data_IF_361149128934
#
_entry.id   IF_361149128934
#
_cell.length_a   1.000
_cell.length_b   1.000
_cell.length_c   1.000
_cell.angle_alpha   90.00
_cell.angle_beta   90.00
_cell.angle_gamma   90.00
#
_symmetry.space_group_name_H-M   'P 1'
#
loop_
_entity.id
_entity.type
_entity.pdbx_description
1 polymer ?
#
# COMPACT_ATOMS: atom_id res chain seq x y z
N UNK A 1 -18.40 -6.45 -11.33
CA UNK A 1 -19.41 -5.66 -10.29
C UNK A 1 -18.92 -4.82 -9.88
N UNK A 2 -19.51 -3.73 -9.59
CA UNK A 2 -19.24 -2.56 -8.81
C UNK A 2 -19.78 -2.81 -7.08
N UNK A 3 -18.40 -3.33 -6.18
CA UNK A 3 -19.35 -3.14 -4.92
C UNK A 3 -20.25 -2.90 -4.52
N UNK A 4 -21.04 -4.03 -4.17
CA UNK A 4 -22.58 -2.69 -3.35
C UNK A 4 -22.63 -1.93 -2.32
N UNK A 5 -21.42 -2.09 -1.74
CA UNK A 5 -21.35 -1.45 -0.31
C UNK A 5 -19.45 -0.43 -0.89
N UNK A 6 -20.05 0.71 -0.06
CA UNK A 6 -18.27 1.53 0.07
C UNK A 6 -17.94 0.63 1.65
N UNK A 7 -16.55 -0.07 1.04
CA UNK A 7 -15.84 -1.18 2.04
C UNK A 7 -14.82 -0.46 2.48
N UNK A 8 -14.18 -0.62 3.67
CA UNK A 8 -13.59 0.50 4.34
C UNK A 8 -13.66 1.88 4.37
N UNK A 9 -12.77 2.59 4.90
CA UNK A 9 -12.39 4.46 4.34
C UNK A 9 -13.09 4.86 5.24
N UNK A 10 -13.64 4.23 6.37
CA UNK A 10 -14.97 5.33 7.90
C UNK A 10 -14.48 6.43 8.13
N UNK A 11 -13.01 5.63 8.66
CA UNK A 11 -11.62 7.21 9.28
C UNK A 11 -11.38 8.25 8.67
N UNK A 12 -11.57 7.34 7.42
CA UNK A 12 -11.44 8.96 5.96
C UNK A 12 -12.64 9.77 6.05
N UNK A 13 -13.79 9.10 5.57
CA UNK A 13 -15.22 9.66 5.46
C UNK A 13 -15.34 10.67 6.54
N UNK A 14 -15.28 10.21 8.10
CA UNK A 14 -15.54 10.58 9.43
C UNK A 14 -14.98 11.53 9.60
N UNK A 15 -13.21 12.21 9.34
CA UNK A 15 -12.23 13.32 9.15
C UNK A 15 -12.82 13.93 7.47
N UNK A 16 -13.15 13.34 6.50
CA UNK A 16 -13.52 14.76 5.88
C UNK A 16 -15.38 15.31 6.03
N UNK A 17 -15.77 14.62 6.90
CA UNK A 17 -16.97 14.78 7.46
C UNK A 17 -16.78 15.68 7.90
N UNK A 18 -16.06 15.40 9.18
CA UNK A 18 -16.15 16.30 10.22
C UNK A 18 -15.49 18.01 9.40
N UNK A 19 -14.38 18.16 9.09
CA UNK A 19 -14.20 19.31 8.24
C UNK A 19 -14.77 20.06 7.67
N UNK A 20 -15.83 19.24 6.91
CA UNK A 20 -16.96 20.17 6.13
C UNK A 20 -18.40 20.99 7.25
N UNK A 21 -17.89 20.32 8.40
CA UNK A 21 -18.90 20.99 9.77
C UNK A 21 -18.06 21.91 10.00
N UNK A 22 -17.21 22.07 9.87
CA UNK A 22 -16.53 23.44 10.23
C UNK A 22 -17.13 24.82 9.67
N UNK A 23 -16.84 26.07 10.50
CA UNK A 23 -17.84 27.02 9.87
C UNK A 23 -17.06 27.54 9.09
N UNK A 24 -15.91 27.48 8.84
CA UNK A 24 -15.03 28.34 7.90
C UNK A 24 -14.84 27.37 6.31
N UNK A 25 -14.38 27.78 5.18
CA UNK A 25 -13.84 27.16 4.61
C UNK A 25 -12.43 25.99 4.77
N UNK A 26 -12.75 25.05 3.95
CA UNK A 26 -11.51 24.03 3.95
C UNK A 26 -10.74 23.46 3.04
N UNK A 27 -9.53 23.16 2.79
CA UNK A 27 -8.35 22.90 2.60
C UNK A 27 -8.47 21.62 2.52
N UNK A 28 -8.62 20.81 1.39
CA UNK A 28 -8.90 19.08 1.77
C UNK A 28 -8.00 18.80 0.53
N UNK A 29 -6.66 17.47 1.17
CA UNK A 29 -5.79 17.14 0.17
C UNK A 29 -6.29 15.68 0.24
N UNK A 30 -6.63 15.09 -0.76
CA UNK A 30 -6.60 13.27 -0.99
C UNK A 30 -5.57 12.85 -2.09
N UNK A 31 -4.92 11.75 -1.66
CA UNK A 31 -3.77 11.11 -2.34
C UNK A 31 -3.92 9.89 -1.83
N UNK A 32 -2.87 9.57 -3.37
CA UNK A 32 -3.19 7.84 -3.49
C UNK A 32 -2.89 7.06 -4.45
N UNK A 33 -2.54 5.75 -4.56
CA UNK A 33 -1.96 5.42 -6.11
C UNK A 33 -2.90 5.11 -6.89
N UNK A 34 -2.26 5.19 -8.42
CA UNK A 34 -4.16 4.48 -8.98
C UNK A 34 -4.88 3.86 -8.50
N UNK A 35 -6.51 3.88 -9.19
CA UNK A 35 -6.96 2.48 -8.63
C UNK A 35 -7.56 2.59 -7.19
N UNK A 36 -6.88 3.22 -6.05
CA UNK A 36 -7.05 2.98 -4.49
C UNK A 36 -8.55 3.51 -4.13
N UNK A 37 -9.22 4.07 -4.71
CA UNK A 37 -10.67 4.30 -4.90
C UNK A 37 -10.75 5.85 -4.64
N UNK A 38 -10.11 6.59 -4.75
CA UNK A 38 -10.26 8.29 -4.50
C UNK A 38 -11.51 8.82 -4.87
N UNK A 39 -11.75 8.94 -6.19
CA UNK A 39 -13.05 9.11 -7.15
C UNK A 39 -14.08 8.76 -6.04
N UNK A 40 -14.23 7.36 -5.69
CA UNK A 40 -15.35 6.97 -5.24
C UNK A 40 -15.63 7.73 -3.98
N UNK A 41 -14.10 7.85 -3.39
CA UNK A 41 -14.23 8.52 -1.67
C UNK A 41 -14.80 9.88 -2.23
N UNK A 42 -14.42 10.64 -2.84
CA UNK A 42 -14.43 12.07 -3.17
C UNK A 42 -15.88 11.88 -3.85
N UNK A 43 -16.79 11.37 -4.41
CA UNK A 43 -18.13 11.06 -4.93
C UNK A 43 -18.90 10.75 -3.79
N UNK A 44 -18.67 9.95 -2.82
CA UNK A 44 -19.21 9.83 -1.35
C UNK A 44 -19.74 11.48 -0.47
N UNK A 45 -18.50 11.83 -0.73
CA UNK A 45 -18.63 12.97 0.46
C UNK A 45 -19.05 14.29 -0.84
N UNK A 46 -19.29 14.43 -1.85
CA UNK A 46 -19.50 15.87 -2.61
C UNK A 46 -20.95 15.47 -3.01
N UNK A 47 -21.77 16.77 -2.94
CA UNK A 47 -23.41 16.75 -3.21
C UNK A 47 -23.47 16.95 -4.83
N UNK A 48 -24.59 17.09 -4.56
CA UNK A 48 -25.54 17.11 -6.46
C UNK A 48 -24.71 18.60 -6.96
N UNK A 49 -24.58 19.61 -6.45
CA UNK A 49 -24.59 20.98 -6.19
C UNK A 49 -23.11 21.94 -6.14
N UNK A 50 -22.15 20.77 -5.81
CA UNK A 50 -20.91 20.72 -5.41
C UNK A 50 -20.15 20.88 -7.13
N UNK A 51 -18.81 21.08 -7.42
CA UNK A 51 -17.85 21.05 -8.67
C UNK A 51 -17.47 19.95 -8.54
N UNK A 52 -17.04 18.98 -9.52
CA UNK A 52 -16.11 18.19 -9.61
C UNK A 52 -15.86 18.17 -11.22
N UNK A 53 -14.35 18.83 -10.78
CA UNK A 53 -13.43 19.08 -12.22
C UNK A 53 -12.00 18.10 -11.96
N UNK A 54 -12.31 16.61 -12.74
CA UNK A 54 -11.41 15.83 -13.46
C UNK A 54 -10.31 17.10 -14.57
N UNK A 55 -9.08 16.84 -14.02
CA UNK A 55 -7.92 17.81 -15.09
C UNK A 55 -7.86 16.65 -16.19
N UNK A 56 -7.22 16.87 -17.45
CA UNK A 56 -6.38 16.40 -18.12
C UNK A 56 -5.14 16.71 -18.65
N UNK A 57 -4.63 16.18 -19.69
CA UNK A 57 -3.10 16.23 -19.95
C UNK A 57 -3.41 17.31 -21.08
N UNK A 58 -3.48 18.89 -20.65
CA UNK A 58 -4.40 19.80 -21.89
C UNK A 58 -3.93 20.84 -21.64
N UNK A 59 -3.10 22.53 -22.36
CA UNK A 59 -2.64 23.48 -22.08
C UNK A 59 -3.39 24.16 -20.90
N UNK A 60 -3.10 25.26 -20.53
CA UNK A 60 -4.04 25.69 -19.53
C UNK A 60 -4.93 26.49 -19.91
N UNK A 61 -4.91 27.27 -20.92
CA UNK A 61 -6.15 27.66 -21.51
C UNK A 61 -7.38 26.78 -21.41
N UNK A 62 -7.21 25.20 -21.95
CA UNK A 62 -8.12 24.79 -22.19
C UNK A 62 -8.65 24.34 -20.31
N UNK A 63 -7.71 23.61 -20.08
CA UNK A 63 -8.19 23.28 -18.52
C UNK A 63 -9.17 24.49 -18.10
N UNK A 64 -9.13 25.61 -18.14
CA UNK A 64 -9.26 26.69 -17.47
C UNK A 64 -11.24 26.99 -18.14
N UNK A 65 -11.40 26.81 -19.78
CA UNK A 65 -12.45 26.55 -20.29
C UNK A 65 -13.26 25.39 -19.95
N UNK A 66 -12.51 24.17 -19.98
CA UNK A 66 -12.68 23.04 -19.03
C UNK A 66 -13.63 23.10 -17.78
N UNK A 67 -13.32 23.72 -16.89
CA UNK A 67 -13.17 24.01 -15.59
C UNK A 67 -14.38 24.70 -15.59
N UNK A 68 -14.63 26.17 -16.01
CA UNK A 68 -15.41 27.26 -16.22
C UNK A 68 -16.74 26.09 -17.06
N UNK A 69 -16.90 25.66 -17.79
CA UNK A 69 -17.71 24.82 -18.12
C UNK A 69 -18.70 23.70 -17.57
N UNK A 70 -17.34 23.20 -16.60
CA UNK A 70 -18.01 22.39 -15.23
C UNK A 70 -18.69 22.86 -14.38
N UNK A 71 -18.39 24.22 -14.05
CA UNK A 71 -18.63 25.51 -12.65
C UNK A 71 -20.31 26.01 -13.46
N UNK A 72 -20.54 26.31 -14.56
CA UNK A 72 -21.47 26.59 -15.60
C UNK A 72 -22.83 25.65 -15.31
N UNK A 73 -22.67 24.43 -14.70
CA UNK A 73 -23.85 23.77 -14.48
C UNK A 73 -24.38 23.78 -13.20
N UNK A 74 -23.33 24.40 -12.13
CA UNK A 74 -23.87 24.96 -10.70
C UNK A 74 -24.62 26.67 -11.19
N UNK A 75 -23.55 27.32 -11.87
CA UNK A 75 -23.29 28.72 -12.07
C UNK A 75 -23.78 29.53 -13.58
N UNK A 76 -25.18 29.64 -13.73
CA UNK A 76 -25.41 29.25 -15.48
C UNK A 76 -24.57 30.59 -15.96
N UNK A 77 -23.52 29.84 -17.22
CA UNK A 77 -23.41 30.99 -17.83
C UNK A 77 -21.59 31.53 -17.52
N UNK A 78 -21.57 30.77 -16.78
CA UNK A 78 -19.85 30.71 -16.27
C UNK A 78 -19.07 30.99 -17.53
N UNK A 79 -19.68 29.86 -17.96
CA UNK A 79 -18.50 29.29 -19.67
C UNK A 79 -18.49 30.49 -20.19
N UNK A 80 -19.06 31.78 -20.13
CA UNK A 80 -19.64 32.70 -21.44
C UNK A 80 -18.22 34.05 -21.11
N UNK A 81 -17.45 33.87 -20.25
CA UNK A 81 -16.58 34.51 -20.18
C UNK A 81 -15.17 33.76 -20.44
N UNK A 82 -13.98 34.58 -20.46
CA UNK A 82 -12.59 33.80 -21.17
C UNK A 82 -11.93 34.48 -19.53
N UNK A 83 -11.66 33.52 -18.99
CA UNK A 83 -10.44 34.04 -17.89
C UNK A 83 -9.33 33.75 -18.15
N UNK A 84 -8.23 34.81 -18.26
CA UNK A 84 -7.16 35.23 -18.73
C UNK A 84 -6.19 34.30 -18.21
N UNK A 85 -6.53 34.13 -16.55
CA UNK A 85 -5.49 33.23 -15.41
C UNK A 85 -6.34 32.56 -14.88
N UNK A 86 -6.05 31.70 -13.65
CA UNK A 86 -6.61 31.08 -12.57
C UNK A 86 -7.32 31.35 -11.25
N UNK A 87 -6.27 32.74 -11.29
CA UNK A 87 -6.60 33.03 -9.88
C UNK A 87 -7.75 34.11 -10.43
N UNK A 88 -7.84 34.77 -11.38
CA UNK A 88 -9.56 35.57 -11.72
C UNK A 88 -10.35 34.68 -12.27
N UNK A 89 -10.04 33.70 -12.15
CA UNK A 89 -11.36 32.45 -12.46
C UNK A 89 -11.74 32.32 -11.12
N UNK A 90 -10.97 31.80 -10.29
CA UNK A 90 -11.23 31.07 -8.77
C UNK A 90 -11.79 32.41 -7.95
N UNK A 91 -11.26 33.60 -8.43
CA UNK A 91 -12.24 34.75 -7.66
C UNK A 91 -13.54 34.98 -8.06
N UNK A 92 -13.64 35.04 -9.59
CA UNK A 92 -15.04 35.19 -9.88
C UNK A 92 -16.04 33.93 -9.78
N UNK A 93 -15.48 32.69 -9.86
CA UNK A 93 -16.16 31.57 -9.11
C UNK A 93 -16.52 32.25 -7.73
N UNK A 94 -15.46 32.65 -6.42
CA UNK A 94 -15.64 32.89 -5.30
C UNK A 94 -16.76 34.64 -5.07
N UNK A 95 -16.68 35.11 -6.14
CA UNK A 95 -17.82 36.14 -5.87
C UNK A 95 -19.59 35.98 -6.47
N UNK A 96 -19.13 35.17 -7.27
CA UNK A 96 -20.86 34.39 -7.56
C UNK A 96 -21.27 33.33 -6.68
N UNK A 97 -20.96 32.73 -5.74
CA UNK A 97 -21.17 32.31 -4.86
C UNK A 97 -22.10 32.71 -3.83
N UNK A 98 -22.95 31.97 -3.58
CA UNK A 98 -24.29 32.40 -2.91
C UNK A 98 -24.61 31.62 -1.41
N UNK A 99 -23.93 30.65 -1.69
CA UNK A 99 -23.94 29.55 -0.57
C UNK A 99 -22.25 28.58 -0.65
N UNK A 100 -21.94 28.24 0.20
CA UNK A 100 -21.12 27.47 0.52
C UNK A 100 -20.92 26.32 -0.25
N UNK A 101 -20.07 25.86 -1.00
CA UNK A 101 -20.11 24.71 -2.42
C UNK A 101 -18.65 24.07 -1.88
N UNK A 102 -18.56 22.47 -2.08
CA UNK A 102 -17.06 21.80 -2.46
C UNK A 102 -16.79 21.70 -3.94
N UNK A 103 -15.39 21.99 -4.05
CA UNK A 103 -15.08 22.39 -5.62
C UNK A 103 -13.61 21.29 -5.68
N UNK A 104 -13.55 20.14 -6.52
CA UNK A 104 -12.88 19.05 -6.14
C UNK A 104 -11.87 19.36 -7.31
N UNK A 105 -10.56 19.41 -7.21
CA UNK A 105 -9.62 19.56 -8.92
C UNK A 105 -9.28 18.30 -9.16
N UNK A 106 -9.31 17.09 -9.23
CA UNK A 106 -8.99 16.00 -9.69
C UNK A 106 -7.95 15.89 -10.79
N UNK A 107 -6.81 14.79 -10.30
CA UNK A 107 -5.52 14.72 -11.41
C UNK A 107 -4.68 16.14 -10.85
N UNK A 108 -5.03 16.79 -9.84
CA UNK A 108 -3.60 17.86 -9.56
C UNK A 108 -2.70 18.17 -9.80
N UNK A 109 -2.12 17.40 -10.20
CA UNK A 109 -0.40 17.39 -11.07
C UNK A 109 -0.53 17.49 -12.48
N UNK A 110 -1.53 17.64 -13.30
CA UNK A 110 -1.70 17.59 -14.61
C UNK A 110 -2.10 18.76 -14.64
N UNK A 111 -2.44 19.54 -13.42
CA UNK A 111 -3.11 21.19 -13.53
C UNK A 111 -1.55 21.88 -13.29
N UNK A 112 -0.99 21.20 -12.28
CA UNK A 112 0.17 22.22 -12.09
C UNK A 112 1.46 22.25 -12.90
N UNK A 113 1.37 20.90 -13.65
CA UNK A 113 2.03 20.98 -14.98
C UNK A 113 1.88 21.83 -15.79
N UNK A 114 0.79 21.90 -16.68
CA UNK A 114 0.52 22.82 -17.36
C UNK A 114 0.32 24.11 -16.94
N UNK A 115 0.39 24.50 -16.06
CA UNK A 115 0.70 25.77 -15.30
C UNK A 115 1.23 25.48 -13.65
N UNK A 116 2.80 25.93 -13.67
CA UNK A 116 3.86 25.61 -12.49
C UNK A 116 3.09 26.88 -11.20
N UNK A 117 2.69 28.01 -11.70
CA UNK A 117 1.97 29.09 -10.51
C UNK A 117 0.98 28.48 -9.94
N UNK A 118 0.39 27.58 -10.39
CA UNK A 118 -1.08 27.44 -9.79
C UNK A 118 -1.19 27.20 -8.26
N UNK A 119 0.14 26.30 -7.75
CA UNK A 119 -0.16 26.20 -6.00
C UNK A 119 0.18 27.69 -5.62
N UNK A 120 0.96 28.45 -6.10
CA UNK A 120 1.51 29.34 -5.58
C UNK A 120 -0.12 30.62 -5.60
N UNK A 121 -0.88 30.52 -6.88
CA UNK A 121 -2.30 31.23 -7.02
C UNK A 121 -3.02 30.42 -5.20
N UNK A 122 -3.42 28.68 -5.70
CA UNK A 122 -3.92 28.61 -4.70
C UNK A 122 -3.60 28.60 -2.76
N UNK A 123 -2.01 28.93 -2.82
CA UNK A 123 -1.66 29.59 -1.67
C UNK A 123 -2.21 30.92 -0.91
N UNK A 124 -2.10 31.65 -2.35
CA UNK A 124 -2.23 33.23 -2.24
C UNK A 124 -3.87 33.06 -1.34
N UNK A 125 -4.32 32.60 -2.46
CA UNK A 125 -6.28 32.58 -2.16
C UNK A 125 -6.42 32.20 -0.54
N UNK A 126 -5.79 31.24 0.05
CA UNK A 126 -6.26 30.49 1.28
C UNK A 126 -5.32 31.24 2.50
N UNK A 127 -4.58 31.83 1.97
CA UNK A 127 -3.67 32.52 3.34
C UNK A 127 -4.68 34.00 3.30
N UNK A 128 -5.05 34.31 2.62
CA UNK A 128 -6.24 35.85 2.17
C UNK A 128 -7.52 35.14 2.90
N UNK A 129 -7.93 33.84 3.36
CA UNK A 129 -9.22 33.62 3.92
C UNK A 129 -9.76 33.88 2.92
N UNK A 130 -9.49 34.44 1.56
CA UNK A 130 -11.00 34.64 0.41
C UNK A 130 -11.91 33.82 0.07
N UNK A 131 -11.32 32.60 0.09
CA UNK A 131 -12.12 31.15 -0.53
C UNK A 131 -13.27 31.72 0.35
N UNK A 132 -14.55 31.21 -0.20
CA UNK A 132 -16.01 30.76 0.21
C UNK A 132 -16.67 29.79 0.12
N UNK A 133 -15.68 28.85 -0.64
CA UNK A 133 -16.18 27.05 -0.96
C UNK A 133 -14.68 26.41 -0.06
N UNK A 134 -15.42 25.05 -0.20
CA UNK A 134 -14.20 23.93 -0.04
C UNK A 134 -13.28 23.49 -0.70
N UNK A 135 -12.14 23.81 -0.60
CA UNK A 135 -11.17 23.18 -1.65
C UNK A 135 -10.88 21.86 -1.54
N UNK A 136 -10.87 20.33 -2.37
CA UNK A 136 -10.37 19.69 -2.43
C UNK A 136 -9.44 19.53 -3.82
N UNK A 137 -7.93 19.22 -3.50
CA UNK A 137 -7.08 18.54 -4.50
C UNK A 137 -6.85 17.45 -4.16
N UNK A 138 -6.86 16.65 -5.49
CA UNK A 138 -6.27 15.37 -5.62
C UNK A 138 -5.57 14.92 -6.61
N UNK A 139 -4.94 13.51 -6.27
CA UNK A 139 -3.63 13.08 -7.37
C UNK A 139 -3.47 11.58 -7.18
N UNK A 140 -3.52 11.05 -8.60
CA UNK A 140 -2.87 9.75 -8.27
C UNK A 140 -1.39 9.43 -8.16
N UNK A 141 -0.50 10.34 -8.63
CA UNK A 141 0.42 10.64 -8.75
C UNK A 141 1.28 10.89 -7.21
N UNK A 142 1.74 10.23 -6.48
CA UNK A 142 1.90 9.80 -4.93
C UNK A 142 3.23 11.11 -4.48
N UNK A 143 4.24 10.66 -5.67
CA UNK A 143 5.51 11.70 -5.19
C UNK A 143 4.93 12.90 -5.68
N UNK A 144 4.11 13.09 -6.88
CA UNK A 144 3.88 14.92 -7.00
C UNK A 144 2.73 15.53 -5.64
N UNK A 145 1.87 14.73 -5.57
CA UNK A 145 1.35 15.43 -4.11
C UNK A 145 1.61 15.07 -3.47
N UNK A 146 3.13 14.51 -2.84
CA UNK A 146 3.40 14.65 -1.49
C UNK A 146 4.09 15.89 -1.74
N UNK A 147 5.02 15.56 -2.55
CA UNK A 147 5.72 17.17 -3.18
C UNK A 147 5.19 18.48 -3.02
N UNK A 148 4.07 18.36 -4.00
CA UNK A 148 2.82 19.45 -3.76
C UNK A 148 2.63 20.20 -2.23
N UNK A 149 2.17 19.34 -1.19
CA UNK A 149 1.58 19.63 -0.25
C UNK A 149 2.49 19.57 1.37
N UNK A 150 3.65 18.22 1.12
CA UNK A 150 4.22 18.08 1.86
C UNK A 150 5.69 18.35 2.11
N UNK A 151 6.07 18.96 1.35
CA UNK A 151 7.74 19.37 1.16
C UNK A 151 7.53 20.99 1.45
N UNK A 152 8.58 21.43 2.79
CA UNK A 152 8.69 22.43 3.30
C UNK A 152 9.03 23.78 2.26
N UNK A 153 9.71 23.63 1.43
CA UNK A 153 9.28 24.67 -0.04
C UNK A 153 8.76 25.12 -0.97
N UNK A 154 7.53 24.03 -0.82
CA UNK A 154 6.43 24.33 -1.84
C UNK A 154 5.11 25.07 -1.05
N UNK A 155 4.46 25.85 -2.16
CA UNK A 155 3.44 26.93 -1.80
C UNK A 155 2.48 26.22 -0.72
N UNK A 156 1.48 25.05 -1.27
CA UNK A 156 0.62 24.07 -0.35
C UNK A 156 1.53 23.64 1.10
N UNK A 157 2.94 23.66 1.48
CA UNK A 157 2.83 23.37 2.42
C UNK A 157 2.59 24.02 3.72
N UNK A 158 1.80 23.34 4.62
CA UNK A 158 1.04 23.41 5.83
C UNK A 158 -0.42 24.32 5.79
N UNK A 159 -0.63 24.18 4.80
CA UNK A 159 -2.27 24.72 4.84
C UNK A 159 -3.50 24.27 4.12
N UNK A 160 -3.37 23.21 4.27
CA UNK A 160 -4.25 22.10 4.42
C UNK A 160 -4.87 21.89 6.02
N UNK A 161 -6.34 21.97 5.99
CA UNK A 161 -6.76 21.51 7.04
C UNK A 161 -6.74 19.83 7.25
N UNK A 162 -6.80 19.00 6.17
CA UNK A 162 -7.28 17.41 5.98
C UNK A 162 -6.43 17.27 5.04
N UNK A 163 -5.31 16.11 5.33
CA UNK A 163 -4.67 15.34 4.75
C UNK A 163 -4.80 13.79 4.15
N UNK A 164 -5.09 13.23 3.46
CA UNK A 164 -5.92 11.95 3.70
C UNK A 164 -5.09 11.08 2.55
N UNK A 165 -4.13 10.65 3.13
CA UNK A 165 -3.20 9.19 1.71
C UNK A 165 -4.18 8.02 2.21
N UNK A 166 -4.93 7.77 0.98
CA UNK A 166 -5.06 6.32 1.06
C UNK A 166 -4.24 5.15 0.32
N UNK A 167 -4.09 4.39 1.49
CA UNK A 167 -3.51 2.94 1.24
C UNK A 167 -3.97 2.04 1.15
N UNK A 168 -3.35 0.95 0.92
CA UNK A 168 -3.71 -0.62 0.38
C UNK A 168 -4.96 -0.79 1.49
N UNK A 169 -6.62 -1.46 0.81
CA UNK A 169 -7.62 -1.89 1.68
C UNK A 169 -6.81 -2.96 2.45
N UNK A 170 -7.03 -3.37 3.76
CA UNK A 170 -6.23 -3.82 4.12
C UNK A 170 -7.45 -5.55 3.90
N UNK A 171 -6.26 -6.58 4.28
CA UNK A 171 -6.52 -7.91 4.60
C UNK A 171 -8.04 -8.40 3.94
N UNK A 172 -8.71 -8.22 5.69
CA UNK A 172 -9.63 -8.48 6.44
C UNK A 172 -10.85 -8.14 5.71
N UNK A 173 -10.98 -7.60 4.19
CA UNK A 173 -11.96 -6.72 3.93
C UNK A 173 -12.19 -7.43 3.15
N UNK A 174 -11.41 -8.43 2.35
CA UNK A 174 -11.28 -9.12 1.20
C UNK A 174 -11.93 -10.01 0.94
N UNK A 175 -12.41 -10.81 2.13
CA UNK A 175 -13.08 -11.88 1.98
C UNK A 175 -14.86 -11.38 2.00
N UNK A 176 -14.77 -10.28 2.36
CA UNK A 176 -16.24 -9.42 2.36
C UNK A 176 -16.64 -9.21 1.04
N UNK A 177 -15.34 -8.60 0.17
CA UNK A 177 -15.76 -8.07 -0.97
C UNK A 177 -15.46 -9.22 -2.31
N UNK A 178 -14.79 -10.57 -1.84
CA UNK A 178 -14.70 -11.57 -2.87
C UNK A 178 -16.11 -13.13 -2.56
N UNK A 179 -16.29 -12.68 -1.45
CA UNK A 179 -17.28 -13.76 -0.57
C UNK A 179 -16.38 -15.07 -0.68
N UNK A 180 -15.26 -14.84 -0.18
CA UNK A 180 -14.31 -16.43 -0.55
C UNK A 180 -13.91 -16.47 1.63
N UNK A 181 -13.76 -17.67 2.02
CA UNK A 181 -13.33 -18.12 3.29
C UNK A 181 -11.91 -17.63 3.34
N UNK A 182 -11.42 -17.64 4.48
CA UNK A 182 -10.05 -16.89 5.59
C UNK A 182 -8.82 -17.48 4.37
N UNK A 183 -9.26 -18.46 4.23
CA UNK A 183 -7.82 -19.15 3.63
C UNK A 183 -7.64 -18.70 2.59
N UNK A 184 -8.71 -18.99 1.87
CA UNK A 184 -8.73 -18.43 0.14
C UNK A 184 -8.85 -16.89 0.15
N UNK A 185 -9.02 -16.32 1.40
CA UNK A 185 -8.47 -14.61 1.41
C UNK A 185 -6.97 -14.13 1.57
N UNK A 186 -6.66 -14.91 1.62
CA UNK A 186 -4.78 -14.71 1.85
C UNK A 186 -4.54 -15.08 1.09
N UNK A 187 -4.96 -15.67 0.07
CA UNK A 187 -4.29 -16.54 -1.62
C UNK A 187 -4.43 -15.22 -2.33
N UNK A 188 -6.40 -15.02 -2.37
CA UNK A 188 -6.20 -14.06 -3.08
C UNK A 188 -5.04 -12.12 -2.54
N UNK A 189 -5.85 -12.13 -1.54
CA UNK A 189 -4.91 -10.80 -1.30
C UNK A 189 -3.36 -10.70 -1.35
N UNK A 190 -2.46 -12.08 -1.66
CA UNK A 190 -1.40 -12.33 -1.94
C UNK A 190 -1.13 -12.51 -3.52
N UNK A 191 -2.33 -12.37 -4.15
CA UNK A 191 -1.92 -11.75 -5.82
C UNK A 191 -2.74 -9.86 -5.77
N UNK A 192 -4.00 -10.17 -4.91
CA UNK A 192 -4.70 -9.20 -5.68
C UNK A 192 -4.03 -7.46 -4.62
N UNK A 193 -3.26 -8.02 -3.70
CA UNK A 193 -3.29 -6.79 -2.47
C UNK A 193 -4.55 -6.06 -2.06
N UNK A 194 -4.29 -5.26 -1.49
CA UNK A 194 -5.51 -4.16 -1.37
C UNK A 194 -5.95 -3.29 -2.22
N UNK A 195 -5.99 -3.38 -3.12
CA UNK A 195 -6.28 -2.21 -4.40
C UNK A 195 -7.83 -2.59 -4.71
N UNK A 196 -8.55 -1.73 -4.45
CA UNK A 196 -10.36 -2.37 -4.53
C UNK A 196 -10.59 -2.76 -6.11
N UNK A 197 -10.00 -1.88 -7.08
CA UNK A 197 -10.37 -2.03 -8.77
C UNK A 197 -9.50 -3.50 -9.19
N UNK A 198 -8.95 -3.86 -8.34
CA UNK A 198 -8.41 -5.58 -8.85
C UNK A 198 -9.32 -6.79 -8.01
N UNK A 199 -9.94 -6.24 -6.90
CA UNK A 199 -10.65 -7.16 -7.11
C UNK A 199 -12.25 -7.25 -7.76
N UNK A 200 -12.17 -5.75 -8.04
CA UNK A 200 -13.49 -5.87 -8.96
C UNK A 200 -13.57 -6.61 -10.04
N UNK A 201 -11.77 -6.34 -10.78
CA UNK A 201 -11.91 -7.39 -11.74
C UNK A 201 -11.96 -8.64 -11.36
N UNK A 202 -11.30 -8.71 -10.22
CA UNK A 202 -11.44 -10.75 -10.35
C UNK A 202 -12.49 -11.17 -9.93
N UNK A 203 -13.60 -10.28 -9.21
CA UNK A 203 -15.57 -10.87 -8.84
C UNK A 203 -15.63 -11.10 -10.63
N UNK A 204 -15.51 -10.17 -11.49
CA UNK A 204 -16.08 -11.00 -12.83
C UNK A 204 -15.41 -12.05 -13.55
N UNK A 205 -14.97 -12.82 -12.47
CA UNK A 205 -14.29 -14.52 -12.67
C UNK A 205 -15.03 -15.36 -12.32
N UNK A 206 -15.25 -16.67 -12.14
CA UNK A 206 -15.40 -17.39 -11.68
C UNK A 206 -14.86 -18.57 -10.20
N UNK A 207 -13.21 -17.89 -10.84
CA UNK A 207 -12.67 -18.76 -10.14
C UNK A 207 -11.24 -17.97 -10.18
N UNK A 208 -10.11 -17.92 -9.43
CA UNK A 208 -9.07 -17.30 -9.15
C UNK A 208 -8.07 -17.52 -10.14
N UNK A 209 -7.87 -19.21 -10.47
CA UNK A 209 -6.62 -19.45 -11.44
C UNK A 209 -7.41 -18.49 -12.85
N UNK A 210 -8.95 -18.47 -13.34
CA UNK A 210 -9.40 -18.05 -14.88
C UNK A 210 -8.94 -16.48 -14.36
N UNK A 211 -8.87 -15.87 -13.62
CA UNK A 211 -9.28 -14.52 -12.93
C UNK A 211 -7.56 -14.14 -13.49
N UNK A 212 -6.43 -14.90 -12.72
CA UNK A 212 -5.06 -14.75 -13.02
C UNK A 212 -4.41 -15.06 -14.21
N UNK A 213 -5.34 -15.72 -15.20
CA UNK A 213 -4.62 -16.41 -16.99
C UNK A 213 -5.31 -14.94 -17.76
N UNK A 214 -6.42 -14.54 -17.10
CA UNK A 214 -7.47 -13.43 -18.47
C UNK A 214 -6.68 -12.16 -17.64
N UNK A 215 -6.61 -11.96 -16.43
CA UNK A 215 -6.52 -10.56 -16.30
C UNK A 215 -5.16 -10.16 -16.07
N UNK A 216 -4.42 -11.04 -15.90
CA UNK A 216 -2.36 -11.08 -15.74
C UNK A 216 -1.49 -11.65 -16.66
N UNK A 217 -1.74 -13.24 -16.73
CA UNK A 217 -1.10 -13.63 -18.02
C UNK A 217 -1.62 -13.27 -19.62
N UNK A 218 -2.79 -13.09 -19.37
CA UNK A 218 -2.83 -12.95 -20.89
C UNK A 218 -2.09 -11.51 -21.52
N UNK A 219 -1.65 -11.01 -22.25
CA UNK A 219 -0.71 -10.19 -22.76
C UNK A 219 -1.81 -9.05 -23.62
N UNK A 220 -3.25 -9.25 -23.38
CA UNK A 220 -3.80 -8.60 -23.52
C UNK A 220 -5.05 -8.28 -22.20
N UNK A 221 -4.50 -8.76 -21.15
CA UNK A 221 -4.89 -9.04 -20.32
C UNK A 221 -5.23 -7.28 -19.61
N UNK A 222 -6.55 -7.06 -19.21
CA UNK A 222 -6.39 -5.33 -18.65
C UNK A 222 -5.23 -5.38 -16.97
N UNK A 223 -4.21 -5.97 -16.75
CA UNK A 223 -3.41 -5.97 -16.09
C UNK A 223 -2.17 -6.38 -15.85
N UNK A 224 -1.74 -6.58 -17.50
CA UNK A 224 -0.92 -6.91 -18.18
C UNK A 224 0.34 -6.25 -17.94
N UNK A 225 -0.36 -4.91 -18.34
CA UNK A 225 0.40 -3.26 -18.34
C UNK A 225 0.49 -2.67 -17.18
N UNK A 226 0.29 -2.97 -15.83
CA UNK A 226 -0.58 -2.18 -14.94
C UNK A 226 0.99 -2.27 -14.20
N UNK A 227 2.30 -2.57 -14.00
CA UNK A 227 3.66 -2.69 -13.76
C UNK A 227 3.99 -1.15 -14.46
N UNK A 228 4.05 -1.48 -15.50
CA UNK A 228 4.86 -0.24 -15.94
C UNK A 228 3.94 1.15 -16.10
N UNK A 229 2.42 0.68 -16.11
CA UNK A 229 1.44 1.73 -15.94
C UNK A 229 2.12 2.81 -14.49
N UNK A 230 1.43 1.79 -13.24
CA UNK A 230 2.09 2.44 -11.86
C UNK A 230 3.65 3.00 -11.71
N UNK A 231 4.49 2.47 -12.59
CA UNK A 231 6.04 2.72 -12.33
C UNK A 231 6.02 4.18 -13.00
N UNK A 232 5.28 4.63 -14.26
CA UNK A 232 5.31 6.24 -15.29
C UNK A 232 3.77 6.91 -14.48
N UNK A 233 3.28 6.54 -13.55
CA UNK A 233 2.67 7.62 -13.08
C UNK A 233 3.58 8.27 -11.84
N UNK A 234 4.23 7.17 -11.33
CA UNK A 234 4.90 7.89 -9.83
C UNK A 234 6.12 8.31 -9.96
N UNK A 235 7.20 7.95 -10.97
CA UNK A 235 8.66 7.88 -11.39
C UNK A 235 8.64 8.05 -13.22
N UNK A 236 9.81 8.63 -12.92
CA UNK A 236 10.75 9.33 -13.93
C UNK A 236 11.42 8.48 -14.74
N UNK A 237 12.92 7.71 -13.92
CA UNK A 237 12.85 6.83 -14.16
C UNK A 237 12.22 5.19 -14.59
N UNK A 238 11.96 4.95 -15.41
CA UNK A 238 10.81 3.65 -14.92
C UNK A 238 12.11 2.36 -15.13
N UNK A 239 12.94 2.68 -16.01
CA UNK A 239 14.08 1.84 -16.88
C UNK A 239 14.30 0.79 -15.30
N UNK A 240 15.07 1.80 -14.73
CA UNK A 240 16.02 1.37 -13.56
C UNK A 240 15.09 0.76 -12.07
N UNK A 241 14.11 1.39 -11.98
CA UNK A 241 13.01 0.96 -11.07
C UNK A 241 12.52 -0.36 -11.03
N UNK A 242 12.04 -1.01 -12.71
CA UNK A 242 11.92 -2.13 -13.25
C UNK A 242 12.95 -3.15 -13.20
N UNK A 243 14.03 -2.77 -13.03
CA UNK A 243 15.43 -3.84 -13.12
C UNK A 243 15.34 -4.37 -11.52
N UNK A 244 15.44 -2.87 -10.74
CA UNK A 244 15.61 -3.06 -9.37
C UNK A 244 14.23 -3.93 -9.08
N UNK A 245 13.07 -3.99 -9.19
CA UNK A 245 12.14 -4.85 -8.91
C UNK A 245 12.18 -6.40 -9.38
N UNK A 246 12.22 -6.37 -10.73
CA UNK A 246 12.45 -7.45 -10.77
C UNK A 246 13.54 -8.25 -10.43
N UNK A 247 14.74 -7.51 -9.96
CA UNK A 247 15.46 -8.70 -8.79
C UNK A 247 14.99 -8.99 -7.87
N UNK A 248 14.34 -8.00 -7.32
CA UNK A 248 13.86 -8.12 -6.11
C UNK A 248 12.64 -9.67 -5.79
N UNK A 249 12.14 -9.02 -7.06
CA UNK A 249 10.83 -10.65 -7.22
C UNK A 249 11.60 -11.81 -7.49
N UNK A 250 12.69 -11.89 -8.06
CA UNK A 250 13.35 -13.04 -8.13
C UNK A 250 14.13 -13.71 -6.92
N UNK A 251 14.23 -13.09 -5.89
CA UNK A 251 13.94 -13.67 -4.34
C UNK A 251 15.26 -13.06 -4.13
N UNK A 252 15.62 -11.63 -4.70
CA UNK A 252 17.36 -11.22 -4.67
C UNK A 252 16.63 -9.78 -3.38
N UNK A 253 17.47 -9.76 -2.32
CA UNK A 253 16.78 -9.00 -1.18
C UNK A 253 17.98 -8.00 -0.27
N UNK A 254 18.89 -8.47 -0.60
CA UNK A 254 20.35 -7.95 -0.18
C UNK A 254 20.87 -6.49 -1.35
N UNK A 255 21.22 -4.96 -0.70
CA UNK A 255 21.43 -4.04 -1.53
C UNK A 255 22.55 -4.44 -2.29
N UNK A 256 23.75 -5.07 -1.78
CA UNK A 256 25.01 -5.24 -2.78
C UNK A 256 24.50 -6.30 -3.57
N UNK A 257 23.75 -7.13 -3.47
CA UNK A 257 23.48 -8.50 -4.57
C UNK A 257 22.29 -7.85 -5.60
N UNK A 258 21.37 -6.99 -5.23
CA UNK A 258 21.07 -6.21 -5.73
C UNK A 258 21.47 -5.38 -7.30
N UNK A 259 22.41 -4.64 -6.52
CA UNK A 259 23.69 -3.81 -7.34
C UNK A 259 24.45 -5.11 -8.32
N UNK A 260 25.03 -5.49 -7.73
CA UNK A 260 25.87 -6.05 -8.55
C UNK A 260 24.58 -7.38 -9.88
N UNK A 261 23.66 -7.48 -9.42
CA UNK A 261 22.88 -7.90 -10.38
C UNK A 261 22.06 -7.11 -11.38
N UNK A 262 22.21 -5.81 -10.76
CA UNK A 262 21.89 -4.68 -12.07
C UNK A 262 22.85 -4.13 -12.54
N UNK A 263 24.31 -4.87 -12.69
CA UNK A 263 25.30 -3.62 -13.25
C UNK A 263 26.03 -2.62 -12.61
N UNK A 264 25.51 -2.40 -11.40
CA UNK A 264 25.42 -0.67 -11.04
C UNK A 264 26.14 -0.62 -9.31
N UNK A 265 26.91 0.36 -9.40
CA UNK A 265 27.59 0.09 -7.51
C UNK A 265 26.30 0.95 -6.68
N UNK A 266 26.04 0.27 -5.61
CA UNK A 266 25.38 0.24 -4.50
C UNK A 266 24.80 1.54 -4.07
N UNK A 267 25.66 2.41 -4.12
CA UNK A 267 25.36 4.15 -4.18
C UNK A 267 24.28 4.50 -5.19
N UNK A 268 24.25 3.80 -6.67
CA UNK A 268 23.49 4.17 -7.86
C UNK A 268 22.01 3.33 -7.23
N UNK A 269 22.04 2.39 -6.51
CA UNK A 269 20.90 1.46 -6.31
C UNK A 269 19.65 2.18 -5.17
N UNK A 270 20.63 3.24 -4.28
CA UNK A 270 20.03 3.27 -2.58
C UNK A 270 19.03 4.37 -3.06
N UNK A 271 19.51 5.50 -4.22
CA UNK A 271 18.36 6.39 -4.13
C UNK A 271 17.19 6.14 -4.88
N UNK A 272 16.74 5.18 -5.85
CA UNK A 272 16.08 4.82 -6.39
C UNK A 272 15.19 3.35 -5.08
N UNK A 273 16.00 2.94 -4.36
CA UNK A 273 15.48 2.00 -3.26
C UNK A 273 14.69 2.88 -2.41
N UNK A 274 15.36 4.37 -2.08
CA UNK A 274 14.46 4.92 -1.33
C UNK A 274 13.40 5.70 -1.87
N UNK A 275 13.31 5.72 -2.56
CA UNK A 275 11.99 6.29 -3.38
C UNK A 275 11.01 5.50 -3.85
N UNK A 276 11.56 4.20 -4.29
CA UNK A 276 10.75 2.88 -3.71
C UNK A 276 9.64 2.84 -2.54
N UNK A 277 10.46 2.89 -1.41
CA UNK A 277 10.32 2.52 0.08
C UNK A 277 9.13 4.22 0.29
N UNK A 278 9.37 5.19 -0.24
CA UNK A 278 8.66 6.79 0.22
C UNK A 278 7.37 6.36 -0.63
N UNK A 279 7.66 6.17 -1.75
CA UNK A 279 6.16 5.42 -2.38
C UNK A 279 5.75 4.39 -2.31
N UNK A 280 5.92 3.12 -1.02
CA UNK A 280 5.46 2.22 -0.02
C UNK A 280 5.42 0.51 -1.63
N UNK A 281 5.92 0.83 -2.45
CA UNK A 281 6.58 -0.42 -3.56
C UNK A 281 7.36 -1.20 -3.36
N UNK A 282 8.35 -0.75 -2.44
CA UNK A 282 9.34 -1.84 -1.57
C UNK A 282 9.31 -1.63 0.03
N UNK A 283 9.58 -2.65 0.48
CA UNK A 283 9.67 -2.53 2.28
C UNK A 283 11.43 -2.73 2.55
N UNK A 284 11.79 -2.22 3.40
CA UNK A 284 13.13 -2.64 4.35
C UNK A 284 12.79 -2.90 5.52
N UNK A 285 13.53 -4.47 5.50
CA UNK A 285 13.25 -5.12 7.05
C UNK A 285 14.32 -5.37 7.33
N UNK A 286 14.78 -5.27 9.14
CA UNK A 286 16.00 -5.45 9.53
C UNK A 286 15.73 -6.61 10.50
N UNK A 287 16.71 -7.10 11.29
CA UNK A 287 16.88 -7.48 11.99
C UNK A 287 16.15 -7.02 13.39
N UNK A 288 15.13 -7.65 13.87
CA UNK A 288 14.95 -7.32 15.34
C UNK A 288 15.92 -6.79 16.22
N UNK A 289 15.48 -5.44 16.90
CA UNK A 289 16.53 -5.01 17.89
C UNK A 289 17.95 -4.24 17.30
N UNK A 290 17.91 -3.98 15.71
CA UNK A 290 18.75 -3.48 14.60
C UNK A 290 17.72 -2.14 14.59
N UNK A 291 19.26 -0.66 14.64
CA UNK A 291 18.81 0.24 14.49
C UNK A 291 18.40 0.56 13.09
N UNK A 292 17.29 1.34 12.16
CA UNK A 292 16.90 1.46 11.13
C UNK A 292 18.05 2.30 10.40
N UNK A 293 18.59 3.45 10.84
CA UNK A 293 19.54 4.50 10.35
C UNK A 293 21.09 3.70 10.38
N UNK A 294 21.34 2.41 11.56
CA UNK A 294 22.56 1.84 11.80
C UNK A 294 22.46 0.57 10.75
N UNK A 295 22.23 0.02 10.88
CA UNK A 295 21.78 -1.37 10.07
C UNK A 295 22.39 -1.58 8.88
N UNK A 296 23.51 -2.39 8.48
CA UNK A 296 24.01 -3.06 7.20
C UNK A 296 22.81 -4.39 6.68
N UNK A 297 22.40 -4.77 8.30
CA UNK A 297 22.14 -6.66 7.37
C UNK A 297 20.78 -6.24 6.83
N UNK A 298 19.66 -4.80 6.21
CA UNK A 298 18.84 -5.19 5.92
C UNK A 298 18.55 -5.50 4.93
N UNK A 299 17.26 -6.18 4.41
CA UNK A 299 16.77 -6.60 3.27
C UNK A 299 15.71 -5.85 2.63
N UNK A 300 15.25 -5.76 1.66
CA UNK A 300 14.47 -5.08 0.16
C UNK A 300 13.35 -6.60 0.11
N UNK A 301 12.58 -6.45 0.53
CA UNK A 301 11.22 -7.10 -0.30
C UNK A 301 10.21 -6.04 -1.30
N UNK A 302 9.39 -6.53 -2.37
CA UNK A 302 8.38 -5.82 -2.74
C UNK A 302 7.25 -5.53 -2.03
N UNK A 303 6.70 -4.48 -1.60
CA UNK A 303 5.44 -4.59 -0.40
C UNK A 303 4.00 -4.25 -1.05
N UNK A 304 3.90 -4.05 -2.44
CA UNK A 304 3.05 -4.25 -3.70
C UNK A 304 2.31 -5.80 -4.11
N UNK A 305 1.31 -6.18 -3.24
CA UNK A 305 1.28 -7.69 -3.83
C UNK A 305 0.90 -8.19 -5.11
N UNK A 306 0.44 -7.19 -6.36
CA UNK A 306 0.57 -7.32 -7.01
C UNK A 306 1.86 -7.00 -8.01
N UNK A 307 2.61 -6.06 -7.96
CA UNK A 307 4.25 -6.35 -8.40
C UNK A 307 4.80 -7.37 -7.82
N UNK A 308 4.43 -7.43 -6.93
CA UNK A 308 5.18 -8.91 -6.55
C UNK A 308 4.65 -10.25 -7.04
N UNK A 309 3.71 -10.36 -7.41
CA UNK A 309 2.99 -11.84 -8.26
C UNK A 309 3.64 -11.30 -9.50
N UNK A 310 3.74 -10.15 -10.43
CA UNK A 310 4.20 -9.81 -11.23
C UNK A 310 6.06 -10.39 -12.18
N UNK A 311 6.46 -9.71 -11.08
CA UNK A 311 7.83 -9.58 -10.67
C UNK A 311 8.56 -11.16 -10.61
N UNK A 312 7.73 -11.96 -10.16
CA UNK A 312 7.39 -13.39 -9.80
C UNK A 312 7.58 -14.39 -10.37
N UNK A 313 6.27 -13.95 -11.58
CA UNK A 313 5.76 -14.84 -12.10
C UNK A 313 5.38 -14.69 -13.75
N UNK A 314 5.44 -13.13 -14.04
CA UNK A 314 5.32 -12.61 -15.23
C UNK A 314 6.14 -12.10 -15.82
N UNK A 315 7.13 -11.15 -15.45
CA UNK A 315 8.21 -10.41 -16.07
C UNK A 315 9.52 -11.74 -16.31
N UNK A 316 9.57 -12.49 -15.67
CA UNK A 316 10.40 -14.19 -15.94
C UNK A 316 10.22 -14.52 -17.20
N UNK A 317 9.07 -14.41 -17.43
CA UNK A 317 8.48 -15.76 -18.86
C UNK A 317 7.59 -14.53 -19.26
N UNK A 318 8.11 -13.07 -19.82
CA UNK A 318 7.02 -12.64 -20.81
C UNK A 318 7.22 -13.59 -22.53
N UNK A 319 8.08 -13.68 -22.29
CA UNK A 319 8.36 -14.04 -24.00
C UNK A 319 7.43 -15.53 -23.94
N UNK A 320 7.34 -16.18 -23.10
CA UNK A 320 6.11 -17.60 -23.24
C UNK A 320 4.74 -17.36 -23.01
N UNK A 321 4.66 -16.02 -22.30
CA UNK A 321 3.27 -15.80 -22.26
C UNK A 321 3.12 -14.86 -23.90
N UNK A 322 3.69 -14.31 -24.52
CA UNK A 322 3.89 -13.50 -25.84
C UNK A 322 3.39 -14.84 -26.89
N UNK A 323 4.18 -15.83 -26.62
CA UNK A 323 3.58 -17.37 -27.44
C UNK A 323 2.31 -18.21 -27.14
N UNK A 324 1.44 -16.96 -26.18
CA UNK A 324 0.32 -18.09 -25.88
C UNK A 324 0.25 -19.03 -24.82
N UNK A 325 1.77 -19.43 -24.42
CA UNK A 325 1.49 -20.72 -23.63
C UNK A 325 1.27 -20.07 -22.15
N UNK A 326 0.11 -19.69 -21.64
CA UNK A 326 -0.26 -19.49 -20.32
C UNK A 326 -0.34 -20.73 -19.43
N UNK A 327 -0.92 -21.94 -20.20
CA UNK A 327 -0.94 -22.95 -19.37
C UNK A 327 0.82 -23.35 -18.65
N UNK A 328 1.82 -23.02 -19.25
CA UNK A 328 3.01 -23.23 -18.94
C UNK A 328 3.36 -22.88 -17.34
N UNK A 329 2.78 -21.42 -17.81
CA UNK A 329 3.42 -20.38 -16.29
C UNK A 329 2.59 -20.68 -15.41
N UNK A 330 0.85 -20.85 -15.65
CA UNK A 330 0.09 -21.06 -14.78
C UNK A 330 0.86 -22.76 -13.95
N UNK A 331 1.43 -23.97 -14.32
CA UNK A 331 1.67 -24.99 -13.64
C UNK A 331 2.80 -24.52 -12.63
N UNK A 332 3.89 -23.68 -13.23
CA UNK A 332 4.66 -22.69 -12.10
C UNK A 332 4.80 -22.04 -11.34
N UNK A 333 3.17 -21.62 -11.79
CA UNK A 333 2.31 -20.68 -10.26
C UNK A 333 2.09 -21.70 -9.14
N UNK A 334 0.85 -22.69 -9.70
CA UNK A 334 0.53 -23.85 -9.13
C UNK A 334 1.67 -24.56 -8.38
N UNK A 335 2.67 -25.01 -8.64
CA UNK A 335 3.92 -25.63 -7.65
C UNK A 335 4.50 -24.94 -6.79
N UNK A 336 4.58 -23.52 -7.13
CA UNK A 336 5.32 -22.58 -6.33
C UNK A 336 4.19 -21.86 -5.58
N UNK A 337 2.45 -21.25 -5.45
CA UNK A 337 2.11 -21.27 -4.69
C UNK A 337 1.89 -21.08 -3.52
N UNK A 338 2.13 -22.16 -2.77
CA UNK A 338 1.75 -22.33 -1.37
C UNK A 338 3.18 -21.79 -0.66
N UNK A 339 4.54 -21.69 -1.50
CA UNK A 339 5.39 -20.87 -0.57
C UNK A 339 5.32 -19.20 -0.87
N UNK A 340 5.12 -18.77 -2.29
CA UNK A 340 4.41 -17.58 -2.62
C UNK A 340 3.73 -17.08 -1.82
N UNK A 341 2.29 -17.95 -1.14
CA UNK A 341 1.69 -17.15 -0.44
C UNK A 341 1.93 -17.32 0.97
N UNK A 342 2.86 -18.20 0.97
CA UNK A 342 3.91 -17.92 2.92
C UNK A 342 4.62 -16.95 3.21
N UNK A 343 4.83 -16.00 2.27
CA UNK A 343 5.68 -14.47 2.06
C UNK A 343 4.74 -13.63 2.63
N UNK A 344 3.70 -13.58 1.67
CA UNK A 344 2.46 -13.26 2.53
C UNK A 344 2.31 -13.00 4.01
N UNK A 345 2.11 -14.37 4.02
CA UNK A 345 1.29 -14.67 5.53
C UNK A 345 2.00 -14.35 6.27
N UNK A 346 3.60 -14.57 6.28
CA UNK A 346 3.89 -13.95 7.22
C UNK A 346 4.43 -12.76 7.77
N UNK A 347 4.01 -11.74 6.37
CA UNK A 347 3.96 -10.17 6.43
C UNK A 347 2.63 -10.09 7.41
N UNK A 348 1.40 -10.44 6.85
CA UNK A 348 0.06 -9.84 7.92
C UNK A 348 0.35 -10.69 9.12
N UNK A 349 1.01 -11.94 9.28
CA UNK A 349 1.27 -12.17 10.83
C UNK A 349 1.83 -11.57 11.92
N UNK A 350 3.10 -10.71 11.35
CA UNK A 350 3.84 -9.45 11.71
C UNK A 350 2.99 -8.65 12.51
N UNK A 351 1.99 -8.02 11.11
CA UNK A 351 0.94 -6.71 11.05
C UNK A 351 -0.19 -7.14 11.96
N UNK A 352 -0.68 -8.59 12.32
CA UNK A 352 -1.11 -8.67 13.29
C UNK A 352 -0.49 -8.68 15.02
N UNK A 353 0.06 -9.57 14.83
CA UNK A 353 1.50 -8.79 16.40
C UNK A 353 1.47 -7.20 16.48
N UNK A 354 1.74 -6.55 15.25
CA UNK A 354 2.12 -5.37 15.80
C UNK A 354 1.28 -4.15 16.44
N UNK A 355 1.43 -3.93 17.81
CA UNK A 355 0.32 -3.00 18.10
C UNK A 355 -0.68 -3.44 18.90
N UNK A 356 -0.56 -4.69 19.01
CA UNK A 356 -1.88 -5.69 19.22
C UNK A 356 -1.67 -6.18 20.70
N UNK A 357 -2.45 -6.61 21.46
CA UNK A 357 -2.86 -7.59 22.36
C UNK A 357 -2.63 -8.88 22.21
N UNK A 358 -2.34 -9.66 22.52
CA UNK A 358 -2.32 -10.88 22.29
C UNK A 358 -2.35 -11.95 23.86
N UNK A 359 -3.03 -13.00 24.25
CA UNK A 359 -2.87 -13.22 24.99
C UNK A 359 -3.00 -12.52 26.86
N UNK A 360 -3.44 -11.31 27.05
CA UNK A 360 -3.63 -10.17 27.72
C UNK A 360 -2.02 -9.17 27.70
N UNK A 361 -1.22 -9.41 26.65
CA UNK A 361 -0.09 -8.85 26.46
C UNK A 361 -0.05 -8.07 25.06
N UNK A 362 0.67 -6.37 25.47
CA UNK A 362 0.58 -5.23 23.69
C UNK A 362 2.09 -5.78 23.72
N UNK A 363 1.89 -6.35 22.32
CA UNK A 363 3.47 -5.90 21.68
C UNK A 363 3.61 -4.68 21.27
N UNK A 364 4.95 -4.39 21.10
CA UNK A 364 5.42 -3.29 20.20
C UNK A 364 5.85 -3.90 18.78
N UNK A 365 5.97 -3.34 18.00
CA UNK A 365 6.42 -3.60 15.94
C UNK A 365 7.28 -4.82 15.88
N UNK A 366 6.45 -5.96 15.04
CA UNK A 366 6.92 -7.25 15.17
C UNK A 366 7.80 -7.08 14.05
N UNK A 367 8.94 -7.75 14.18
CA UNK A 367 10.21 -8.13 12.96
C UNK A 367 10.63 -9.34 12.58
N UNK A 368 11.36 -9.62 11.73
CA UNK A 368 11.60 -10.66 11.47
C UNK A 368 12.95 -10.46 12.57
N UNK A 369 14.10 -11.65 12.35
CA UNK A 369 15.19 -11.81 13.14
C UNK A 369 15.93 -12.73 12.12
N UNK A 370 17.34 -12.68 11.60
CA UNK A 370 17.99 -13.08 11.16
C UNK A 370 19.09 -13.00 11.61
N UNK A 371 19.91 -14.09 12.00
CA UNK A 371 21.40 -13.66 12.37
C UNK A 371 22.11 -15.37 13.03
N UNK A 372 23.43 -15.27 13.60
CA UNK A 372 23.97 -16.43 13.87
C UNK A 372 23.98 -16.68 15.31
N UNK A 373 23.48 -17.88 16.12
CA UNK A 373 23.35 -18.77 17.32
C UNK A 373 23.88 -19.25 17.48
N UNK A 374 24.33 -19.74 18.96
CA UNK A 374 25.57 -20.58 19.43
C UNK A 374 25.00 -21.70 20.48
N UNK A 375 24.45 -22.32 19.73
CA UNK A 375 23.09 -23.71 20.85
C UNK A 375 24.52 -24.60 21.52
N UNK A 376 24.55 -25.02 22.54
CA UNK A 376 25.37 -25.79 23.26
C UNK A 376 26.64 -25.77 23.26
N UNK A 377 26.92 -24.49 23.03
CA UNK A 377 28.54 -23.97 23.05
C UNK A 377 29.04 -24.12 21.67
N UNK A 378 28.39 -24.11 20.67
CA UNK A 378 29.37 -24.56 19.21
C UNK A 378 29.70 -23.46 18.74
N UNK A 379 31.03 -23.34 18.95
CA UNK A 379 31.64 -22.16 18.03
C UNK A 379 31.47 -22.18 16.65
N UNK A 380 31.07 -22.99 16.00
CA UNK A 380 30.99 -22.73 14.63
C UNK A 380 29.62 -22.05 14.54
N UNK A 381 28.68 -21.91 15.28
CA UNK A 381 27.66 -21.05 15.15
C UNK A 381 26.71 -21.57 14.28
N UNK A 382 25.15 -21.35 14.48
CA UNK A 382 24.21 -21.38 13.24
C UNK A 382 23.58 -19.92 12.44
N UNK A 383 23.35 -20.09 11.60
CA UNK A 383 22.62 -18.84 11.17
C UNK A 383 21.54 -19.61 10.81
N UNK A 384 19.94 -18.48 11.92
CA UNK A 384 19.18 -18.59 11.84
C UNK A 384 18.28 -17.64 10.89
N UNK A 385 16.51 -17.89 11.17
CA UNK A 385 15.96 -17.01 10.82
C UNK A 385 14.57 -17.28 11.42
N UNK A 386 13.92 -15.84 12.16
CA UNK A 386 12.71 -15.57 13.04
C UNK A 386 11.84 -14.81 12.11
N UNK A 387 10.82 -15.37 11.86
CA UNK A 387 9.44 -15.06 11.29
C UNK A 387 9.11 -13.82 11.57
N UNK A 388 8.67 -13.78 12.98
CA UNK A 388 8.25 -12.56 14.42
C UNK A 388 8.78 -13.10 15.15
N UNK A 389 9.46 -11.38 15.95
CA UNK A 389 9.73 -11.14 16.78
C UNK A 389 9.01 -10.15 17.66
N UNK A 390 8.67 -9.80 18.46
CA UNK A 390 7.75 -8.72 19.40
C UNK A 390 8.17 -8.58 20.73
N UNK A 391 8.89 -7.71 21.08
CA UNK A 391 9.00 -7.22 22.73
C UNK A 391 7.68 -6.41 23.23
N UNK A 392 7.09 -7.02 24.54
CA UNK A 392 6.21 -6.61 25.06
C UNK A 392 6.43 -4.56 25.14
N UNK A 393 5.67 -3.59 25.14
CA UNK A 393 5.40 -2.44 25.52
C UNK A 393 6.19 -2.27 27.22
N UNK A 394 5.56 -3.13 28.22
CA UNK A 394 6.50 -3.29 28.87
C UNK A 394 7.76 -3.81 29.78
N UNK A 395 8.26 -4.71 28.45
CA UNK A 395 9.62 -5.26 27.85
C UNK A 395 9.53 -6.76 28.68
N UNK A 396 8.76 -7.15 29.43
CA UNK A 396 8.59 -7.96 30.36
C UNK A 396 8.62 -9.50 29.72
N UNK A 397 8.23 -9.37 28.31
CA UNK A 397 7.62 -10.64 27.27
C UNK A 397 8.52 -10.70 25.89
N UNK A 398 8.31 -11.61 25.75
CA UNK A 398 8.72 -11.57 23.95
C UNK A 398 7.99 -12.67 23.64
N UNK A 399 7.41 -12.30 22.70
CA UNK A 399 6.71 -13.12 21.39
C UNK A 399 8.15 -13.38 20.18
N UNK A 400 8.00 -14.65 20.27
CA UNK A 400 9.08 -15.37 18.68
C UNK A 400 7.96 -16.22 18.11
N UNK A 401 7.62 -16.23 16.85
CA UNK A 401 6.93 -16.62 16.25
C UNK A 401 7.28 -17.42 15.04
N UNK A 402 6.57 -18.41 14.55
CA UNK A 402 7.09 -19.07 12.97
C UNK A 402 6.16 -19.60 12.75
N UNK A 403 5.98 -19.00 10.95
CA UNK A 403 4.82 -19.10 10.22
C UNK A 403 5.27 -20.25 9.03
N UNK A 404 3.33 -20.85 8.89
CA UNK A 404 3.36 -21.75 7.49
C UNK A 404 2.20 -21.83 7.00
N UNK A 405 2.35 -21.67 5.75
CA UNK A 405 1.54 -21.85 4.31
C UNK A 405 1.29 -23.34 4.08
N UNK A 406 1.35 -24.44 4.98
CA UNK A 406 1.40 -25.71 4.32
C UNK A 406 0.39 -26.62 4.92
N UNK A 407 0.08 -27.65 4.67
CA UNK A 407 -0.61 -28.20 5.68
C UNK A 407 -0.24 -29.95 6.01
N UNK A 408 -0.45 -30.37 7.22
CA UNK A 408 -0.35 -31.40 7.90
C UNK A 408 0.77 -30.96 8.52
N UNK A 409 0.87 -29.84 9.31
CA UNK A 409 1.99 -28.93 10.41
C UNK A 409 1.69 -29.80 11.77
N UNK A 410 2.81 -30.07 12.08
CA UNK A 410 2.83 -30.61 13.50
C UNK A 410 3.24 -29.64 14.90
N UNK A 411 2.22 -29.43 15.88
CA UNK A 411 2.56 -28.22 16.21
C UNK A 411 3.52 -28.55 17.30
N UNK A 412 3.50 -29.69 17.64
CA UNK A 412 4.56 -30.41 18.93
C UNK A 412 6.00 -30.44 18.39
N UNK A 413 5.97 -30.87 16.92
CA UNK A 413 7.96 -30.81 16.43
C UNK A 413 8.04 -29.46 16.10
N UNK A 414 6.88 -28.25 16.04
CA UNK A 414 7.47 -26.97 15.31
C UNK A 414 7.79 -25.98 16.43
N UNK A 415 6.91 -26.28 17.85
CA UNK A 415 7.04 -25.72 18.87
C UNK A 415 8.89 -25.97 19.49
N UNK A 416 8.88 -27.35 19.39
CA UNK A 416 9.97 -27.98 20.03
C UNK A 416 10.74 -27.17 19.26
N UNK A 417 11.03 -27.31 17.91
CA UNK A 417 12.39 -26.39 16.85
C UNK A 417 12.43 -25.22 17.25
N UNK A 418 11.37 -24.48 17.79
CA UNK A 418 11.39 -23.19 17.59
C UNK A 418 11.60 -22.80 19.44
N UNK A 419 11.27 -23.68 20.73
CA UNK A 419 11.91 -23.73 21.72
C UNK A 419 13.23 -23.80 21.35
N UNK A 420 14.11 -24.64 21.06
CA UNK A 420 15.61 -24.62 20.75
C UNK A 420 16.46 -23.71 20.06
N UNK A 421 15.49 -23.22 19.63
CA UNK A 421 16.12 -21.75 18.83
C UNK A 421 16.05 -20.78 19.91
N UNK A 422 14.93 -20.42 20.18
CA UNK A 422 14.16 -19.29 21.44
C UNK A 422 15.75 -19.75 22.84
N UNK A 423 16.32 -20.43 23.26
CA UNK A 423 17.48 -20.73 24.17
C UNK A 423 18.73 -20.01 23.68
N UNK A 424 19.10 -19.50 22.46
CA UNK A 424 20.38 -19.45 22.03
C UNK A 424 20.41 -17.93 21.36
N UNK A 425 19.20 -17.29 21.88
CA UNK A 425 18.71 -15.96 20.93
C UNK A 425 19.37 -14.54 21.72
N UNK A 426 20.17 -13.69 21.02
CA UNK A 426 21.08 -12.72 21.70
C UNK A 426 20.67 -11.67 22.24
N UNK A 427 18.82 -12.02 21.96
CA UNK A 427 18.12 -10.44 22.14
C UNK A 427 17.16 -10.67 23.50
N UNK A 428 17.05 -11.86 23.93
CA UNK A 428 16.08 -12.41 24.67
C UNK A 428 16.99 -11.93 25.98
N UNK A 429 16.58 -10.82 27.12
CA UNK A 429 16.69 -10.27 28.08
C UNK A 429 16.64 -10.99 29.38
N UNK A 430 17.54 -11.20 30.12
CA UNK A 430 17.38 -11.89 31.40
C UNK A 430 15.93 -11.78 32.57
N UNK A 431 14.78 -12.45 32.72
CA UNK A 431 14.08 -12.48 33.30
C UNK A 431 12.73 -11.99 32.74
N UNK A 432 13.07 -12.19 31.25
CA UNK A 432 11.75 -11.73 30.47
C UNK A 432 11.24 -12.82 29.96
N UNK A 433 9.78 -12.92 29.74
CA UNK A 433 8.87 -14.20 29.90
C UNK A 433 8.96 -13.93 28.00
N UNK A 434 9.69 -15.57 27.78
CA UNK A 434 9.50 -15.92 26.39
C UNK A 434 7.64 -16.77 25.89
N UNK A 435 7.26 -16.18 24.96
CA UNK A 435 5.90 -16.97 24.06
C UNK A 435 6.58 -17.44 22.90
N UNK A 436 6.06 -18.68 22.85
CA UNK A 436 6.32 -19.03 21.67
C UNK A 436 5.10 -19.66 20.59
N UNK A 437 4.94 -18.53 19.87
CA UNK A 437 3.46 -18.90 18.62
C UNK A 437 3.83 -19.58 17.29
N UNK A 438 3.12 -20.11 16.80
CA UNK A 438 2.73 -20.65 15.64
C UNK A 438 1.55 -20.25 14.64
N UNK A 439 1.93 -19.69 13.68
CA UNK A 439 0.84 -19.09 12.74
C UNK A 439 0.58 -20.05 11.30
N UNK A 440 -0.73 -20.58 11.38
CA UNK A 440 -0.78 -22.10 10.85
C UNK A 440 -1.82 -22.13 9.51
N UNK A 441 -1.45 -22.41 8.53
CA UNK A 441 -2.59 -22.11 7.28
C UNK A 441 -4.11 -22.76 7.75
N UNK A 442 -4.26 -23.84 8.53
CA UNK A 442 -5.07 -24.88 9.39
C UNK A 442 -4.64 -25.63 10.55
N UNK A 443 -5.80 -26.11 11.35
CA UNK A 443 -5.70 -26.47 12.68
C UNK A 443 -4.06 -27.93 12.62
N UNK A 444 -3.26 -27.76 12.84
CA UNK A 444 -2.04 -28.37 12.99
C UNK A 444 -2.49 -30.04 14.16
N UNK A 445 -1.74 -30.66 14.01
CA UNK A 445 -1.63 -31.96 14.47
C UNK A 445 -0.77 -31.94 15.92
N UNK A 446 -1.55 -32.61 16.92
CA UNK A 446 -0.93 -32.49 18.18
C UNK A 446 -1.85 -30.62 18.96
N UNK A 447 -2.71 -29.91 18.65
CA UNK A 447 -2.70 -28.57 18.74
C UNK A 447 -2.72 -28.28 19.80
N UNK A 448 -2.68 -28.81 21.00
CA UNK A 448 -2.46 -28.49 22.84
C UNK A 448 -0.80 -28.12 22.85
N UNK A 449 0.05 -28.78 22.08
CA UNK A 449 1.68 -28.32 22.09
C UNK A 449 1.90 -27.46 22.60
N UNK A 450 1.19 -26.30 21.60
CA UNK A 450 1.34 -24.82 21.54
C UNK A 450 0.39 -23.70 20.89
N UNK A 451 0.47 -22.57 21.39
CA UNK A 451 0.22 -21.37 21.13
C UNK A 451 -0.03 -20.94 19.57
N UNK A 452 -1.30 -21.57 18.78
CA UNK A 452 -1.43 -21.37 17.36
C UNK A 452 -2.34 -19.69 16.81
N UNK A 453 -2.41 -19.15 15.72
CA UNK A 453 -3.20 -18.77 14.84
C UNK A 453 -3.31 -19.24 14.18
N UNK A 454 -4.52 -18.96 13.29
CA UNK A 454 -5.20 -19.25 11.82
C UNK A 454 -5.80 -18.14 11.13
N UNK A 455 -5.88 -18.25 9.95
CA UNK A 455 -6.28 -17.16 9.10
C UNK A 455 -7.73 -16.53 9.39
N UNK A 456 -8.66 -17.09 10.07
CA UNK A 456 -10.11 -16.32 10.68
C UNK A 456 -9.14 -15.95 12.14
N UNK A 457 -8.05 -15.95 12.90
CA UNK A 457 -7.70 -14.93 14.28
C UNK A 457 -6.90 -14.13 13.17
N UNK A 458 -6.50 -13.77 12.18
CA UNK A 458 -6.28 -12.53 11.59
C UNK A 458 -6.75 -11.84 10.53
N UNK A 459 -7.53 -12.71 9.67
CA UNK A 459 -8.22 -11.95 8.64
C UNK A 459 -9.44 -11.07 9.61
N UNK A 460 -9.80 -11.60 10.58
CA UNK A 460 -10.60 -11.42 11.24
C UNK A 460 -10.59 -10.08 12.16
N UNK A 461 -9.72 -9.50 12.42
CA UNK A 461 -8.89 -9.04 13.64
C UNK A 461 -8.72 -7.84 13.51
N UNK A 462 -9.18 -6.86 14.22
CA UNK A 462 -9.13 -5.25 14.24
C UNK A 462 -8.00 -5.15 14.21
N UNK A 463 -7.01 -5.52 14.15
CA UNK A 463 -5.51 -5.38 14.07
C UNK A 463 -5.70 -4.42 12.64
N UNK A 464 -6.23 -4.76 11.60
CA UNK A 464 -5.94 -4.59 10.46
C UNK A 464 -7.06 -3.30 10.29
N UNK A 465 -7.95 -3.16 11.42
CA UNK A 465 -9.21 -1.46 11.02
C UNK A 465 -8.08 -0.20 11.62
N UNK A 466 -8.15 0.79 11.10
CA UNK A 466 -7.59 1.78 11.43
C UNK A 466 -8.84 2.39 12.25
N UNK A 467 -8.74 2.37 13.93
CA UNK A 467 -9.59 3.53 14.68
C UNK A 467 -8.84 4.47 14.77
#
# INVERSE_FOLDING_TARGET
>A
MKFNQFIDRQDSLERLQNAFLRETPQFLVIYGRRRIGKSTLIKEIMKDDDVYFLSDQTNETNQRALFAKTIAYCIPRFDKMIYPDWETLLLELNDKLTRRITVCLDEFPYMVKSCTSLPSVIQKLLNGKTLKYDLIICGSSQQLMQGYVLDKREPLYGLADEIVKLEPIPVSYISQALEVDRISAVEEYSIWGGIPRYWELRADYSDMSTAIRKLILDTKGILAEEPQRLLRDDLRDTVQTSTILSIIGNGVNRITEIASRAGKDANQISEPLSKLRELGYVRREIPFGESEKKSKKGIYRINDNMLQFYYRFVAPYHSILELGRIDTVMRLIETQFSLYVGDCWEHLCRQYVSGNEIDGIIYNMASRWWGKIFPNDNKEGTMIELDIVAESFDKKHILIGECKWTNGEDAQRLAHSLSEKAQSLPFVKRGQQVHLVLFLKRTPEHPEAARYFLPENIVSSHAFRRE
#
